data_IF_487860082795
#
_entry.id   IF_487860082795
#
_cell.length_a   1.000
_cell.length_b   1.000
_cell.length_c   1.000
_cell.angle_alpha   90.00
_cell.angle_beta   90.00
_cell.angle_gamma   90.00
#
_symmetry.space_group_name_H-M   'P 1'
#
loop_
_entity.id
_entity.type
_entity.pdbx_description
1 polymer ?
#
# COMPACT_ATOMS: atom_id res chain seq x y z
N UNK A 1 -29.96 -9.90 16.94
CA UNK A 1 -29.37 -9.42 15.61
C UNK A 1 -28.40 -8.61 14.94
N UNK A 2 -28.75 -7.20 15.75
CA UNK A 2 -27.94 -6.16 15.18
C UNK A 2 -26.94 -6.29 15.62
N UNK A 3 -25.68 -7.08 16.55
CA UNK A 3 -24.34 -7.18 16.75
C UNK A 3 -24.11 -8.46 15.10
N UNK A 4 -24.66 -9.00 14.41
CA UNK A 4 -23.97 -9.34 13.38
C UNK A 4 -23.59 -8.59 12.51
N UNK A 5 -24.55 -7.78 12.44
CA UNK A 5 -23.95 -6.56 10.66
C UNK A 5 -22.48 -5.52 11.24
N UNK A 6 -23.03 -4.91 12.67
CA UNK A 6 -21.71 -4.34 12.95
C UNK A 6 -20.91 -5.53 13.38
N UNK A 7 -20.56 -6.43 13.50
CA UNK A 7 -19.30 -7.41 12.98
C UNK A 7 -19.11 -7.89 11.77
N UNK A 8 -19.30 -7.15 10.60
CA UNK A 8 -19.62 -7.15 9.39
C UNK A 8 -18.68 -5.99 8.89
N UNK A 9 -19.44 -4.52 9.27
CA UNK A 9 -18.62 -3.84 9.03
C UNK A 9 -17.09 -3.76 9.76
N UNK A 10 -16.82 -3.98 11.07
CA UNK A 10 -15.67 -4.77 11.54
C UNK A 10 -14.84 -5.49 10.72
N UNK A 11 -15.05 -6.34 9.99
CA UNK A 11 -14.26 -7.33 9.31
C UNK A 11 -14.10 -6.81 7.78
N UNK A 12 -14.98 -5.73 7.44
CA UNK A 12 -14.35 -5.27 6.39
C UNK A 12 -13.17 -4.00 6.63
N UNK A 13 -13.45 -3.41 7.70
CA UNK A 13 -12.43 -2.19 7.81
C UNK A 13 -11.01 -2.95 8.63
N UNK A 14 -11.55 -3.97 9.11
CA UNK A 14 -9.89 -4.87 10.06
C UNK A 14 -9.90 -3.84 11.23
N UNK A 15 -10.67 -3.33 11.69
CA UNK A 15 -11.19 -2.72 12.97
C UNK A 15 -12.28 -3.61 13.59
N UNK A 16 -12.24 -3.43 15.28
CA UNK A 16 -13.19 -3.93 16.41
C UNK A 16 -13.90 -2.49 16.69
N UNK A 17 -15.07 -2.36 16.27
CA UNK A 17 -15.96 -1.57 16.97
C UNK A 17 -16.63 -1.71 18.06
N UNK A 18 -16.49 -1.03 19.24
CA UNK A 18 -17.18 -1.50 20.52
C UNK A 18 -18.22 -0.40 20.90
N UNK A 19 -19.35 -0.88 20.40
CA UNK A 19 -20.49 0.13 20.39
C UNK A 19 -21.11 0.45 21.61
N UNK A 20 -21.92 1.65 22.19
CA UNK A 20 -23.10 2.04 23.43
C UNK A 20 -22.30 2.22 24.48
N UNK A 21 -20.61 2.74 24.44
CA UNK A 21 -19.46 2.54 25.50
C UNK A 21 -20.18 4.13 25.55
N UNK A 22 -20.56 4.63 26.78
CA UNK A 22 -20.81 6.16 27.85
C UNK A 22 -19.16 7.04 27.87
N UNK A 23 -19.67 7.76 27.93
CA UNK A 23 -18.61 8.86 27.92
C UNK A 23 -17.79 8.48 29.58
N UNK A 24 -18.46 8.19 30.56
CA UNK A 24 -17.71 8.06 31.71
C UNK A 24 -16.66 6.88 31.61
N UNK A 25 -17.09 6.29 30.50
CA UNK A 25 -16.41 4.57 30.90
C UNK A 25 -15.36 4.44 30.11
N UNK A 26 -15.28 5.70 29.37
CA UNK A 26 -13.87 5.65 27.74
C UNK A 26 -12.72 5.08 28.58
N UNK A 27 -12.03 5.90 29.88
CA UNK A 27 -10.85 5.63 30.45
C UNK A 27 -10.96 4.40 30.86
N UNK A 28 -12.43 3.09 30.92
CA UNK A 28 -12.23 2.06 31.90
C UNK A 28 -11.94 0.98 30.87
N UNK A 29 -12.72 1.58 29.38
CA UNK A 29 -12.22 0.56 28.31
C UNK A 29 -11.29 0.81 27.30
N UNK A 30 -10.48 1.92 27.46
CA UNK A 30 -8.83 2.00 27.10
C UNK A 30 -8.13 1.36 28.52
N UNK A 31 -8.25 1.27 29.31
CA UNK A 31 -7.08 0.42 30.21
C UNK A 31 -7.39 -0.96 30.06
N UNK A 32 -8.54 -1.76 30.01
CA UNK A 32 -8.91 -2.70 29.66
C UNK A 32 -8.25 -3.52 28.32
N UNK A 33 -8.25 -2.07 27.53
CA UNK A 33 -7.85 -2.77 25.98
C UNK A 33 -6.01 -2.49 26.08
N UNK A 34 -6.05 -1.58 26.87
CA UNK A 34 -4.48 -1.88 27.13
C UNK A 34 -3.64 -3.20 27.89
N UNK A 35 -4.70 -3.46 28.64
CA UNK A 35 -4.23 -4.52 29.17
C UNK A 35 -3.69 -5.73 28.34
N UNK A 36 -4.32 -6.03 27.47
CA UNK A 36 -4.73 -6.57 25.98
C UNK A 36 -3.70 -6.39 25.19
N UNK A 37 -2.70 -5.58 25.45
CA UNK A 37 -1.99 -4.87 24.22
C UNK A 37 -2.48 -4.46 22.82
N UNK A 38 -4.00 -4.04 23.38
CA UNK A 38 -5.02 -3.00 21.91
C UNK A 38 -4.59 -1.81 22.22
N UNK A 39 -4.67 -1.21 21.22
CA UNK A 39 -4.35 0.54 21.18
C UNK A 39 -5.70 0.76 20.41
N UNK A 40 -6.65 2.12 20.85
CA UNK A 40 -8.29 2.25 20.40
C UNK A 40 -6.95 3.27 19.33
N UNK A 41 -8.04 2.66 17.88
CA UNK A 41 -7.76 3.91 16.89
C UNK A 41 -8.21 5.41 17.13
N UNK A 42 -7.74 6.37 16.41
CA UNK A 42 -7.85 7.39 16.52
C UNK A 42 -8.59 8.25 15.60
N UNK A 43 -9.14 9.64 16.22
CA UNK A 43 -10.19 10.26 15.00
C UNK A 43 -9.22 11.41 15.35
N UNK A 44 -10.82 12.26 13.80
CA UNK A 44 -9.80 13.67 13.45
C UNK A 44 -9.02 14.09 12.72
N UNK A 45 -8.09 15.13 12.60
CA UNK A 45 -7.05 15.40 11.65
C UNK A 45 -5.76 14.79 11.87
N UNK A 46 -5.85 13.64 11.81
CA UNK A 46 -4.30 13.14 11.89
C UNK A 46 -4.31 11.68 11.60
N UNK A 47 -3.33 11.00 11.17
CA UNK A 47 -2.93 9.95 10.21
C UNK A 47 -3.51 9.08 11.33
N UNK A 48 -4.30 8.10 10.34
CA UNK A 48 -5.06 6.94 10.94
C UNK A 48 -4.27 5.67 11.21
N UNK A 49 -5.19 4.41 12.18
CA UNK A 49 -4.43 3.09 11.80
C UNK A 49 -4.32 2.93 10.39
N UNK A 50 -2.93 2.31 10.29
CA UNK A 50 -2.46 1.73 8.87
C UNK A 50 -3.58 0.34 8.67
N UNK A 51 -3.83 0.42 7.35
CA UNK A 51 -4.70 -0.54 6.96
C UNK A 51 -4.09 -1.99 6.18
N UNK A 52 -3.94 -3.39 6.38
CA UNK A 52 -3.30 -4.11 5.42
C UNK A 52 -3.91 -5.30 5.18
N UNK A 53 -3.53 -5.71 3.96
CA UNK A 53 -4.27 -7.13 3.77
C UNK A 53 -3.23 -8.45 4.21
N UNK A 54 -3.59 -9.12 4.63
CA UNK A 54 -2.61 -10.35 4.74
C UNK A 54 -1.05 -10.72 4.44
N UNK A 55 -0.59 -10.29 3.01
CA UNK A 55 0.32 -10.40 2.32
C UNK A 55 1.00 -11.69 2.25
N UNK A 56 2.29 -11.73 2.07
CA UNK A 56 3.09 -12.78 1.75
C UNK A 56 2.98 -13.92 2.84
N UNK A 57 2.94 -13.79 3.90
CA UNK A 57 3.05 -14.62 5.41
C UNK A 57 1.59 -15.62 4.73
N UNK A 58 0.77 -15.06 4.27
CA UNK A 58 -0.50 -16.30 4.91
C UNK A 58 -0.66 -16.12 2.93
N UNK A 59 -0.60 -15.11 2.47
CA UNK A 59 -1.47 -14.74 0.73
C UNK A 59 -0.25 -15.41 -0.19
N UNK A 60 -0.65 -16.88 -1.25
CA UNK A 60 0.43 -16.81 -1.77
C UNK A 60 0.17 -16.32 -3.06
N UNK A 61 -0.71 -15.26 -3.47
CA UNK A 61 -0.33 -13.62 -4.33
C UNK A 61 0.71 -12.79 -4.02
N UNK A 62 0.69 -12.81 -2.29
CA UNK A 62 1.81 -11.89 -1.65
C UNK A 62 2.80 -11.55 -2.20
N UNK A 63 3.46 -10.12 -2.42
CA UNK A 63 4.62 -10.26 -2.91
C UNK A 63 5.71 -9.70 -1.72
N UNK A 64 5.22 -8.85 -0.62
CA UNK A 64 5.47 -8.63 0.68
C UNK A 64 5.02 -8.82 2.12
N UNK A 65 5.69 -8.99 2.59
CA UNK A 65 5.23 -9.08 4.36
C UNK A 65 4.57 -7.31 4.53
N UNK A 66 2.85 -7.48 4.15
CA UNK A 66 2.09 -6.55 4.87
C UNK A 66 1.72 -6.30 6.20
N UNK A 67 2.07 -7.37 6.99
CA UNK A 67 1.99 -7.10 8.27
C UNK A 67 3.30 -6.51 9.28
N UNK A 68 4.21 -6.63 8.69
CA UNK A 68 5.17 -6.50 9.29
C UNK A 68 5.68 -4.80 8.81
N UNK A 69 5.51 -4.36 7.71
CA UNK A 69 5.19 -3.05 6.82
C UNK A 69 4.03 -1.95 8.04
N UNK A 70 2.86 -2.77 8.05
CA UNK A 70 2.37 -2.10 8.54
C UNK A 70 2.35 -1.36 10.44
N UNK A 71 2.86 -2.34 10.62
CA UNK A 71 3.17 -2.26 11.99
C UNK A 71 4.27 -1.25 12.24
N UNK A 72 5.24 -0.96 11.11
CA UNK A 72 6.01 -0.16 11.41
C UNK A 72 5.51 1.19 11.04
N UNK A 73 4.85 0.98 9.83
CA UNK A 73 4.73 2.74 9.52
C UNK A 73 3.28 2.99 10.56
N UNK A 74 2.58 2.29 11.55
CA UNK A 74 1.50 3.17 12.38
C UNK A 74 3.17 3.13 13.76
N UNK A 75 3.46 2.55 14.03
CA UNK A 75 4.57 2.91 15.23
C UNK A 75 5.50 4.20 14.86
N UNK A 76 5.78 4.57 13.28
CA UNK A 76 6.24 5.89 12.44
C UNK A 76 5.40 7.29 13.30
N UNK A 77 3.70 6.95 12.57
CA UNK A 77 3.33 7.64 12.11
C UNK A 77 1.73 7.45 12.80
N UNK A 78 1.71 7.00 13.41
CA UNK A 78 0.26 6.80 14.29
C UNK A 78 -0.31 7.97 14.96
N UNK A 79 -1.34 8.07 15.12
CA UNK A 79 -1.78 9.39 15.36
C UNK A 79 -0.99 10.57 15.17
N UNK A 80 -0.49 11.04 14.68
CA UNK A 80 0.52 12.12 13.92
C UNK A 80 -0.44 13.71 13.37
N UNK A 81 -0.07 14.13 14.06
CA UNK A 81 -1.41 15.23 13.76
C UNK A 81 -0.73 15.90 12.55
N UNK A 82 -2.11 16.27 11.55
CA UNK A 82 -2.16 16.88 10.36
C UNK A 82 -3.34 18.02 10.04
N UNK A 83 -3.29 18.52 8.98
CA UNK A 83 -4.45 19.45 8.71
C UNK A 83 -5.76 19.00 8.77
N UNK A 84 -5.92 17.42 8.13
CA UNK A 84 -7.38 16.86 8.06
C UNK A 84 -6.37 15.52 8.35
N UNK A 85 -7.53 14.50 8.13
CA UNK A 85 -7.06 13.18 8.36
C UNK A 85 -6.30 11.93 7.03
N UNK A 86 -5.39 11.50 7.75
CA UNK A 86 -4.59 11.02 6.84
C UNK A 86 -4.52 9.78 6.95
N UNK A 87 -4.07 8.61 6.05
CA UNK A 87 -4.57 7.44 5.25
C UNK A 87 -3.81 6.47 4.56
N UNK A 88 -2.90 5.99 5.34
CA UNK A 88 -2.41 4.41 4.78
C UNK A 88 -3.24 3.12 4.67
N UNK A 89 -2.73 2.42 3.03
CA UNK A 89 -3.48 1.39 3.25
C UNK A 89 -2.46 0.61 2.12
N UNK A 90 -2.18 -0.78 2.78
CA UNK A 90 -0.85 -1.81 2.34
C UNK A 90 -1.78 -2.77 1.83
N UNK A 91 -1.77 -3.37 0.62
CA UNK A 91 -1.73 -4.52 -0.05
C UNK A 91 -0.61 -5.21 -0.74
N UNK A 92 -0.51 -6.88 -0.56
CA UNK A 92 0.96 -7.37 -0.29
C UNK A 92 0.79 -7.90 -1.60
N UNK A 93 0.13 -7.30 -2.99
CA UNK A 93 0.01 -7.68 -4.25
C UNK A 93 -0.74 -6.94 -5.58
N UNK A 94 -0.36 -6.99 -6.41
CA UNK A 94 -1.57 -6.55 -7.81
C UNK A 94 -2.60 -6.61 -7.62
N UNK A 95 -3.58 -7.29 -7.18
CA UNK A 95 -4.88 -7.98 -6.66
C UNK A 95 -5.51 -6.50 -6.07
N UNK A 96 -4.78 -5.93 -5.14
CA UNK A 96 -5.33 -4.92 -4.43
C UNK A 96 -6.54 -4.74 -3.73
N UNK A 97 -6.65 -6.69 -2.91
CA UNK A 97 -7.69 -6.75 -2.04
C UNK A 97 -8.24 -5.93 -1.37
N UNK A 98 -7.33 -4.51 -0.58
CA UNK A 98 -8.21 -3.68 0.00
C UNK A 98 -8.11 -2.26 -0.23
N UNK A 99 -7.90 -1.91 -1.80
CA UNK A 99 -7.99 -1.41 -2.45
C UNK A 99 -6.98 -0.05 -1.85
N UNK A 100 -5.80 0.06 -1.58
CA UNK A 100 -4.45 0.87 -1.08
C UNK A 100 -4.30 2.25 -1.91
N UNK A 101 -5.54 2.02 -3.67
CA UNK A 101 -5.23 3.27 -4.37
C UNK A 101 -6.07 4.30 -3.97
N UNK A 102 -7.25 3.89 -2.65
CA UNK A 102 -8.17 4.31 -2.78
C UNK A 102 -7.64 5.33 -1.15
N UNK A 103 -6.36 5.20 -0.76
CA UNK A 103 -5.58 5.88 0.44
C UNK A 103 -5.14 7.09 0.33
N UNK A 104 -4.79 7.71 1.35
CA UNK A 104 -3.89 9.35 0.58
C UNK A 104 -2.12 8.91 0.28
N UNK A 105 -1.84 7.82 0.92
CA UNK A 105 -0.73 7.00 0.65
C UNK A 105 -1.32 5.14 0.27
N UNK A 106 -1.14 4.87 -0.89
CA UNK A 106 -1.70 2.93 -1.05
C UNK A 106 -0.18 2.80 -1.33
N UNK A 107 0.02 1.58 -0.83
CA UNK A 107 1.10 0.72 -0.91
C UNK A 107 0.88 -0.59 -1.63
N UNK A 108 1.36 -1.21 -2.52
CA UNK A 108 1.34 -2.25 -3.34
C UNK A 108 2.42 -2.92 -3.47
N UNK A 109 2.65 -4.51 -2.59
CA UNK A 109 3.67 -5.41 -3.22
C UNK A 109 3.70 -5.88 -4.24
N UNK A 110 5.34 -5.41 -5.50
CA UNK A 110 5.45 -5.91 -6.61
C UNK A 110 6.78 -6.66 -6.39
N UNK A 111 6.86 -7.45 -7.44
CA UNK A 111 8.36 -8.09 -7.65
C UNK A 111 8.93 -7.42 -9.04
N UNK A 112 10.22 -7.12 -8.79
CA UNK A 112 10.47 -6.66 -10.08
C UNK A 112 11.26 -8.29 -10.43
N UNK A 113 11.62 -7.97 -11.62
CA UNK A 113 11.47 -9.73 -12.54
C UNK A 113 13.05 -9.53 -13.66
N UNK A 114 14.21 -10.54 -13.33
CA UNK A 114 15.07 -10.31 -14.36
C UNK A 114 14.94 -11.60 -15.19
N UNK A 115 14.52 -12.59 -16.10
CA UNK A 115 15.11 -13.62 -16.57
C UNK A 115 16.60 -14.08 -16.34
N UNK A 116 16.65 -15.42 -16.38
CA UNK A 116 17.71 -16.55 -16.57
C UNK A 116 17.82 -17.04 -17.56
N UNK A 117 18.65 -16.99 -18.43
CA UNK A 117 18.20 -17.87 -19.81
C UNK A 117 18.93 -19.24 -19.64
N UNK A 118 19.78 -19.78 -18.84
CA UNK A 118 20.67 -20.57 -18.46
C UNK A 118 19.49 -21.64 -18.19
N UNK A 119 18.63 -21.10 -17.12
CA UNK A 119 17.85 -21.85 -16.18
C UNK A 119 16.43 -22.47 -17.23
N UNK A 120 16.41 -21.49 -17.96
CA UNK A 120 14.93 -21.54 -18.92
C UNK A 120 14.92 -22.86 -19.99
N UNK A 121 13.81 -23.46 -19.46
CA UNK A 121 13.54 -24.47 -20.60
C UNK A 121 12.71 -24.37 -21.21
N UNK A 122 12.34 -23.13 -21.57
CA UNK A 122 11.66 -22.67 -23.06
C UNK A 122 9.90 -23.05 -23.20
N UNK A 123 9.30 -23.35 -22.01
CA UNK A 123 7.86 -23.99 -21.56
C UNK A 123 6.76 -23.02 -22.16
N UNK A 124 6.97 -21.51 -21.93
CA UNK A 124 6.05 -20.33 -22.34
C UNK A 124 4.98 -20.58 -21.32
N UNK A 125 5.14 -21.14 -19.79
CA UNK A 125 3.88 -21.00 -18.61
C UNK A 125 4.37 -19.21 -18.17
N UNK A 126 5.11 -19.00 -18.06
CA UNK A 126 5.62 -17.50 -17.80
C UNK A 126 4.77 -16.42 -19.04
N UNK A 127 4.40 -16.55 -20.27
CA UNK A 127 3.83 -16.48 -21.16
C UNK A 127 2.32 -16.07 -21.16
N UNK A 128 1.82 -17.71 -21.10
CA UNK A 128 0.53 -17.77 -20.43
C UNK A 128 0.10 -17.13 -19.02
N UNK A 129 0.92 -16.94 -17.87
CA UNK A 129 0.11 -16.32 -17.08
C UNK A 129 0.47 -14.88 -16.71
N UNK A 130 0.80 -14.39 -17.67
CA UNK A 130 0.90 -13.04 -17.59
C UNK A 130 -0.62 -12.18 -18.10
N UNK A 131 -1.35 -11.62 -17.33
CA UNK A 131 -2.21 -11.47 -17.85
C UNK A 131 -2.14 -9.80 -18.79
N UNK A 132 -0.97 -9.37 -18.73
CA UNK A 132 -0.68 -7.95 -19.44
C UNK A 132 -0.11 -8.27 -20.51
N UNK A 133 -0.30 -9.02 -21.24
CA UNK A 133 0.97 -9.54 -21.78
C UNK A 133 2.62 -9.17 -22.18
N UNK A 134 2.65 -8.67 -21.13
CA UNK A 134 4.14 -8.28 -21.18
C UNK A 134 5.17 -9.08 -21.26
N UNK A 135 5.57 -10.32 -21.50
CA UNK A 135 6.03 -11.52 -21.91
C UNK A 135 6.03 -12.14 -22.95
N UNK A 136 6.94 -12.12 -24.25
CA UNK A 136 7.11 -12.92 -24.96
C UNK A 136 8.12 -14.09 -25.47
N UNK A 137 7.60 -15.09 -26.00
CA UNK A 137 9.18 -16.12 -26.24
C UNK A 137 9.36 -16.15 -27.62
N UNK A 138 10.61 -15.82 -27.99
CA UNK A 138 10.78 -15.43 -29.24
C UNK A 138 11.93 -16.36 -29.69
N UNK A 139 12.27 -17.09 -30.70
CA UNK A 139 13.79 -17.49 -30.86
C UNK A 139 14.61 -18.11 -29.14
N UNK A 140 13.54 -19.27 -28.37
CA UNK A 140 14.16 -19.30 -27.46
C UNK A 140 14.47 -18.50 -26.35
N UNK A 141 13.91 -17.16 -26.75
CA UNK A 141 14.41 -15.70 -25.58
C UNK A 141 13.19 -15.42 -25.47
N UNK A 142 13.45 -15.35 -24.06
CA UNK A 142 11.84 -13.98 -22.76
C UNK A 142 12.35 -12.90 -23.06
N UNK A 143 11.28 -11.85 -23.84
CA UNK A 143 11.40 -10.95 -23.37
C UNK A 143 10.37 -9.99 -22.63
N UNK A 144 10.85 -9.26 -21.81
CA UNK A 144 9.71 -8.64 -20.88
C UNK A 144 9.72 -7.19 -21.08
N UNK A 145 8.69 -6.59 -21.73
CA UNK A 145 8.38 -5.37 -22.08
C UNK A 145 7.78 -4.40 -20.61
N UNK A 146 8.78 -3.56 -20.08
CA UNK A 146 8.27 -3.28 -18.72
C UNK A 146 7.41 -2.22 -18.79
N UNK A 147 6.84 -1.66 -20.14
CA UNK A 147 5.54 -0.85 -20.03
C UNK A 147 4.77 -1.32 -19.94
N UNK A 148 4.59 -2.31 -20.33
CA UNK A 148 3.26 -2.99 -19.75
C UNK A 148 3.36 -4.12 -18.15
N UNK A 149 4.46 -4.10 -18.06
CA UNK A 149 4.95 -4.99 -16.65
C UNK A 149 4.04 -4.33 -15.82
N UNK A 150 3.23 -4.89 -14.57
CA UNK A 150 2.54 -4.40 -13.36
C UNK A 150 3.27 -5.05 -12.26
N UNK A 151 4.53 -5.45 -12.54
CA UNK A 151 5.36 -6.14 -11.70
C UNK A 151 4.32 -7.31 -10.48
N UNK A 152 3.68 -8.08 -11.06
CA UNK A 152 2.85 -8.73 -10.37
C UNK A 152 3.52 -10.18 -9.68
N UNK A 153 4.66 -10.16 -10.34
CA UNK A 153 5.12 -11.62 -9.75
C UNK A 153 4.60 -13.39 -10.74
N UNK A 154 4.29 -13.04 -11.53
CA UNK A 154 2.79 -14.21 -11.44
C UNK A 154 3.83 -15.29 -12.71
N UNK A 155 4.99 -14.22 -13.42
CA UNK A 155 5.60 -15.54 -13.92
C UNK A 155 6.78 -15.78 -13.45
N UNK A 156 7.24 -15.41 -11.96
CA UNK A 156 7.78 -16.10 -11.24
C UNK A 156 7.55 -17.28 -10.21
N UNK A 157 6.23 -16.60 -9.98
CA UNK A 157 5.23 -18.11 -8.80
C UNK A 157 5.01 -19.29 -9.99
N UNK A 158 5.18 -18.96 -11.44
CA UNK A 158 4.43 -19.75 -12.38
C UNK A 158 6.06 -20.82 -12.67
N UNK A 159 6.97 -20.09 -12.70
CA UNK A 159 8.21 -20.92 -13.56
C UNK A 159 8.32 -22.37 -12.57
N UNK A 160 8.57 -23.32 -13.57
CA UNK A 160 8.98 -24.73 -12.79
C UNK A 160 10.04 -25.00 -12.83
N UNK A 161 11.16 -23.95 -13.17
CA UNK A 161 12.51 -24.01 -12.98
C UNK A 161 13.05 -23.08 -12.21
N UNK A 162 11.91 -22.05 -11.60
CA UNK A 162 13.13 -20.94 -11.09
C UNK A 162 13.71 -20.10 -12.00
N UNK A 163 13.14 -20.31 -13.40
CA UNK A 163 14.20 -19.05 -14.38
C UNK A 163 14.35 -17.84 -14.30
N UNK A 164 14.00 -17.25 -13.07
CA UNK A 164 14.18 -15.58 -13.07
C UNK A 164 14.51 -15.25 -11.59
N UNK A 165 15.07 -14.17 -11.71
CA UNK A 165 15.65 -13.37 -10.41
C UNK A 165 14.57 -12.31 -10.08
N UNK A 166 14.12 -12.19 -8.91
CA UNK A 166 12.85 -12.01 -8.59
C UNK A 166 13.17 -11.17 -7.12
N UNK A 167 13.29 -9.52 -7.31
CA UNK A 167 13.18 -8.90 -5.83
C UNK A 167 11.83 -8.35 -5.97
N UNK A 168 11.64 -8.92 -4.66
CA UNK A 168 10.05 -7.70 -3.73
C UNK A 168 10.13 -6.52 -3.81
N UNK A 169 9.00 -5.69 -4.02
CA UNK A 169 9.43 -3.96 -4.01
C UNK A 169 7.91 -3.27 -3.56
N UNK A 170 7.68 -2.31 -4.01
CA UNK A 170 6.78 -1.17 -3.34
C UNK A 170 6.60 -0.60 -4.99
N UNK A 171 4.91 -0.55 -4.90
CA UNK A 171 4.13 0.54 -5.91
C UNK A 171 3.24 1.10 -5.11
N UNK A 172 3.93 2.62 -5.12
CA UNK A 172 3.41 3.28 -4.26
C UNK A 172 2.13 4.53 -4.81
N UNK A 173 1.07 4.73 -4.42
CA UNK A 173 0.49 5.47 -5.02
C UNK A 173 0.21 6.57 -4.15
N UNK A 174 -0.33 7.63 -4.61
CA UNK A 174 -0.99 9.51 -3.80
C UNK A 174 -2.12 9.61 -4.22
N UNK A 175 -2.78 10.49 -3.13
CA UNK A 175 -3.77 11.32 -3.23
C UNK A 175 -5.69 10.38 -3.94
N UNK A 176 -5.36 8.91 -3.50
CA UNK A 176 -6.53 8.63 -3.32
C UNK A 176 -7.55 8.93 -2.08
N UNK A 177 -8.98 8.46 -2.47
CA UNK A 177 -10.03 9.36 -1.88
C UNK A 177 -10.93 8.41 -1.96
N UNK A 178 -11.91 7.70 -1.10
CA UNK A 178 -13.30 6.88 -1.36
C UNK A 178 -14.11 7.33 -0.26
N UNK A 179 -15.28 8.10 -0.81
CA UNK A 179 -16.71 8.36 0.04
C UNK A 179 -16.87 9.50 -0.29
N UNK A 180 -17.54 10.58 -0.15
CA UNK A 180 -18.01 11.81 -1.07
C UNK A 180 -17.19 11.77 -2.39
N UNK A 181 -16.34 12.06 -2.30
CA UNK A 181 -15.40 11.82 -3.60
C UNK A 181 -14.60 11.22 -3.55
N UNK A 182 -14.94 10.13 -4.92
CA UNK A 182 -13.71 8.81 -5.64
C UNK A 182 -12.64 9.29 -6.21
N UNK A 183 -11.45 9.13 -6.11
CA UNK A 183 -10.00 9.28 -6.57
C UNK A 183 -9.17 8.41 -6.59
N UNK A 184 -8.60 7.72 -7.42
CA UNK A 184 -7.66 6.85 -7.57
C UNK A 184 -6.47 7.73 -7.62
N UNK A 185 -5.50 6.67 -6.30
CA UNK A 185 -4.23 7.18 -5.87
C UNK A 185 -3.22 7.58 -7.50
N UNK A 186 -2.55 8.29 -7.95
CA UNK A 186 -1.38 8.15 -8.56
C UNK A 186 -0.19 7.85 -8.57
N UNK A 187 0.39 6.98 -9.43
CA UNK A 187 1.71 6.34 -9.23
C UNK A 187 2.88 7.34 -9.56
N UNK A 188 4.05 7.82 -8.83
CA UNK A 188 4.68 9.02 -9.41
C UNK A 188 6.17 8.15 -9.83
N UNK A 189 6.22 6.91 -9.17
CA UNK A 189 7.53 6.03 -9.36
C UNK A 189 7.22 4.75 -9.67
N UNK A 190 7.61 4.66 -10.46
CA UNK A 190 6.69 2.72 -11.44
C UNK A 190 6.91 1.48 -10.29
N UNK A 191 8.35 2.20 -9.60
CA UNK A 191 8.73 0.63 -8.33
C UNK A 191 9.87 1.29 -7.65
N UNK A 192 9.60 0.81 -6.27
CA UNK A 192 10.58 1.28 -5.32
C UNK A 192 11.07 0.12 -4.47
N UNK A 193 12.88 -0.31 -5.21
CA UNK A 193 13.07 -1.71 -4.47
C UNK A 193 13.72 -1.61 -3.18
N UNK A 194 13.78 -0.80 -2.18
CA UNK A 194 14.49 -0.21 -0.93
C UNK A 194 13.08 0.23 -0.41
N UNK A 195 13.19 -1.06 0.89
CA UNK A 195 12.19 -0.59 2.23
C UNK A 195 12.91 0.95 2.80
N UNK A 196 13.66 1.28 2.75
CA UNK A 196 14.56 2.76 2.68
C UNK A 196 14.03 3.65 2.09
N UNK A 197 13.61 3.81 0.82
CA UNK A 197 13.44 4.69 0.11
C UNK A 197 11.91 4.53 -0.20
N UNK A 198 11.50 3.54 0.23
CA UNK A 198 9.64 3.98 0.75
C UNK A 198 9.56 4.83 1.56
N UNK A 199 9.77 4.68 2.94
CA UNK A 199 9.91 5.36 4.14
C UNK A 199 10.87 6.39 3.94
N UNK A 200 11.37 7.10 3.10
CA UNK A 200 11.53 8.07 2.65
C UNK A 200 10.66 8.94 1.66
N UNK A 201 9.89 8.26 0.87
CA UNK A 201 8.82 8.69 -0.01
C UNK A 201 7.43 8.94 0.75
N UNK A 202 7.22 8.12 1.44
CA UNK A 202 6.48 8.05 3.13
C UNK A 202 6.60 9.46 3.65
N UNK A 203 7.39 9.97 4.18
CA UNK A 203 7.64 10.91 4.90
C UNK A 203 7.64 12.28 3.78
N UNK A 204 7.94 12.01 2.79
CA UNK A 204 8.03 13.32 2.17
C UNK A 204 6.82 13.57 1.71
N UNK A 205 5.14 12.81 1.49
CA UNK A 205 4.46 13.16 1.34
C UNK A 205 3.97 13.59 2.56
N UNK A 206 3.78 12.88 3.86
CA UNK A 206 3.63 13.39 5.19
C UNK A 206 3.86 14.84 5.36
N UNK A 207 5.35 14.98 5.08
CA UNK A 207 5.36 17.15 5.30
C UNK A 207 5.00 18.01 4.18
N UNK A 208 4.81 17.31 2.69
CA UNK A 208 4.45 17.71 1.99
C UNK A 208 2.90 18.31 2.48
N UNK A 209 2.49 16.99 2.68
CA UNK A 209 0.60 17.40 3.62
C UNK A 209 0.51 18.35 4.83
N UNK A 210 1.53 18.12 5.75
CA UNK A 210 1.55 18.87 6.85
C UNK A 210 1.51 20.60 6.35
N UNK A 211 2.92 20.85 5.51
CA UNK A 211 3.18 22.42 5.40
C UNK A 211 2.23 22.91 4.19
N UNK A 212 1.51 22.27 3.56
CA UNK A 212 0.77 22.93 2.55
C UNK A 212 -0.62 22.58 2.32
N UNK A 213 -1.45 21.61 3.47
CA UNK A 213 -2.67 21.44 3.48
C UNK A 213 -3.49 22.32 4.18
N UNK A 214 -4.77 22.08 4.25
CA UNK A 214 -6.06 23.32 4.93
C UNK A 214 -6.80 22.32 5.71
N UNK A 215 -6.92 22.74 6.67
CA UNK A 215 -8.10 22.04 7.67
C UNK A 215 -9.14 21.82 6.63
N UNK A 216 -10.00 20.63 6.86
CA UNK A 216 -10.82 19.73 6.22
C UNK A 216 -10.61 19.18 4.79
N UNK A 217 -9.17 19.89 4.50
CA UNK A 217 -8.82 19.40 2.98
C UNK A 217 -7.68 17.74 2.83
N UNK A 218 -7.79 16.76 1.82
CA UNK A 218 -7.40 15.81 2.13
C UNK A 218 -6.02 15.89 1.00
N UNK A 219 -5.22 15.24 1.22
CA UNK A 219 -4.06 15.35 0.08
C UNK A 219 -4.40 15.56 -1.16
N UNK A 220 -5.41 14.92 -1.81
CA UNK A 220 -5.62 14.49 -2.86
C UNK A 220 -6.22 16.33 -3.62
N UNK A 221 -6.71 17.10 -3.01
CA UNK A 221 -7.04 18.04 -2.83
C UNK A 221 -5.91 19.37 -3.02
N UNK A 222 -5.43 19.20 -1.67
CA UNK A 222 -4.00 19.78 -1.28
C UNK A 222 -3.40 19.79 -2.82
N UNK A 223 -2.83 18.04 -3.36
CA UNK A 223 -2.21 18.39 -4.79
C UNK A 223 -2.40 19.31 -5.61
N UNK A 224 -3.82 18.97 -5.75
CA UNK A 224 -4.91 19.57 -6.95
C UNK A 224 -4.80 21.38 -6.79
N UNK A 225 -4.53 21.73 -5.93
CA UNK A 225 -4.51 23.30 -5.42
C UNK A 225 -3.12 23.73 -5.30
N UNK A 226 -2.25 22.73 -5.31
CA UNK A 226 -0.32 23.59 -5.11
C UNK A 226 -0.09 23.40 -6.64
N UNK A 227 -0.64 22.23 -7.41
CA UNK A 227 0.13 21.55 -8.44
C UNK A 227 0.66 20.42 -8.39
N UNK A 228 0.31 19.72 -9.20
CA UNK A 228 1.14 18.31 -9.17
C UNK A 228 2.43 18.02 -9.44
N UNK A 229 3.15 19.45 -9.76
CA UNK A 229 4.48 19.06 -10.67
C UNK A 229 5.08 18.87 -9.44
N UNK A 230 4.75 20.59 -8.41
CA UNK A 230 5.58 20.13 -7.10
C UNK A 230 5.08 19.20 -5.82
N UNK A 231 4.00 18.48 -6.03
CA UNK A 231 4.16 17.30 -5.22
C UNK A 231 5.00 16.05 -5.70
N UNK A 232 5.27 15.85 -7.23
CA UNK A 232 6.13 15.08 -8.00
C UNK A 232 7.42 15.42 -7.57
N UNK A 233 7.85 16.33 -7.78
CA UNK A 233 9.24 17.12 -7.45
C UNK A 233 9.71 16.71 -6.21
N UNK A 234 8.74 17.03 -5.31
CA UNK A 234 9.17 16.27 -3.63
C UNK A 234 8.85 15.28 -3.66
N UNK A 235 8.23 13.88 -4.16
CA UNK A 235 8.87 13.18 -3.71
C UNK A 235 9.79 11.86 -4.52
N UNK A 236 9.97 12.62 -6.03
CA UNK A 236 11.10 11.96 -6.62
C UNK A 236 12.50 12.67 -5.93
N UNK A 237 13.28 14.04 -5.49
CA UNK A 237 13.78 14.43 -4.86
C UNK A 237 13.79 13.27 -3.56
N UNK A 238 12.79 13.12 -2.88
CA UNK A 238 12.71 12.20 -1.25
C UNK A 238 13.51 10.73 -1.87
N UNK A 239 13.13 10.23 -3.32
CA UNK A 239 13.37 8.95 -3.85
C UNK A 239 14.95 9.17 -4.32
N UNK A 240 15.35 9.89 -4.76
CA UNK A 240 16.81 10.01 -5.12
C UNK A 240 17.72 10.49 -3.86
N UNK A 241 17.70 11.35 -2.80
CA UNK A 241 18.14 11.61 -1.86
C UNK A 241 18.66 10.40 -1.45
N UNK A 242 20.25 9.79 -1.01
CA UNK A 242 20.96 9.22 -0.38
C UNK A 242 20.65 8.93 1.07
#
# INVERSE_FOLDING_TARGET
EPYRRQRQMCIRDRGVEIPFIKLDQIEEVKNALAEGDVVPGVCGPRVRTVTACQGAAICQSGCIDTYALAKELDERYFGYELPHKFKFGITGCQNNCLKAEENDVGIKGGMQVAWVEDKCIQCGVCVKACRNEAITLEDGKISIDTGKCNYCGRCVKSCPVDAYDAQPGYIVSFGGTFGNHISKGETIIPFIESHEKLLKVCDAALKFFEQNGKAGERLKFTIDRTGKEAFEKAIKEAYENE
#
